data_IF_736462141373
#
_entry.id   IF_736462141373
#
_cell.length_a   1.000
_cell.length_b   1.000
_cell.length_c   1.000
_cell.angle_alpha   90.00
_cell.angle_beta   90.00
_cell.angle_gamma   90.00
#
_symmetry.space_group_name_H-M   'P 1'
#
loop_
_entity.id
_entity.type
_entity.pdbx_description
1 polymer ?
#
# COMPACT_ATOMS: atom_id res chain seq x y z
N UNK A 1 7.48 -13.24 -52.08
CA UNK A 1 6.35 -12.41 -51.37
C UNK A 1 5.34 -13.22 -50.20
N UNK A 2 5.54 -14.47 -50.06
CA UNK A 2 4.78 -15.35 -49.24
C UNK A 2 5.25 -15.03 -48.06
N UNK A 3 6.55 -14.90 -48.18
CA UNK A 3 7.62 -15.39 -47.07
C UNK A 3 7.77 -13.64 -45.94
N UNK A 4 8.09 -13.02 -46.49
CA UNK A 4 8.09 -11.75 -46.49
C UNK A 4 6.51 -11.40 -45.66
N UNK A 5 5.48 -11.58 -46.06
CA UNK A 5 4.29 -11.59 -45.10
C UNK A 5 4.01 -12.58 -43.87
N UNK A 6 4.80 -13.47 -44.14
CA UNK A 6 4.53 -14.62 -42.60
C UNK A 6 5.44 -13.52 -41.94
N UNK A 7 6.75 -12.99 -42.00
CA UNK A 7 7.72 -12.49 -41.10
C UNK A 7 7.29 -11.26 -40.32
N UNK A 8 6.25 -10.58 -41.60
CA UNK A 8 5.66 -9.42 -40.98
C UNK A 8 4.36 -9.93 -39.96
N UNK A 9 4.05 -10.84 -39.96
CA UNK A 9 2.58 -11.25 -39.25
C UNK A 9 3.24 -11.78 -37.94
N UNK A 10 4.78 -12.43 -38.32
CA UNK A 10 5.19 -12.95 -36.75
C UNK A 10 5.70 -11.94 -35.82
N UNK A 11 6.31 -11.19 -36.65
CA UNK A 11 6.80 -9.55 -35.77
C UNK A 11 5.13 -8.73 -34.65
N UNK A 12 4.30 -8.85 -35.91
CA UNK A 12 3.14 -8.02 -35.13
C UNK A 12 3.11 -8.91 -34.25
N UNK A 13 2.98 -10.21 -34.11
CA UNK A 13 2.64 -11.18 -33.01
C UNK A 13 3.25 -10.70 -31.32
N UNK A 14 4.60 -10.67 -31.86
CA UNK A 14 5.96 -10.28 -31.07
C UNK A 14 5.62 -8.99 -30.24
N UNK A 15 5.08 -8.12 -30.96
CA UNK A 15 4.88 -6.45 -30.14
C UNK A 15 3.70 -6.33 -29.55
N UNK A 16 2.62 -7.13 -29.55
CA UNK A 16 0.70 -7.36 -29.11
C UNK A 16 1.54 -7.80 -27.69
N UNK A 17 2.66 -8.37 -27.15
CA UNK A 17 2.19 -9.00 -25.77
C UNK A 17 3.02 -8.08 -24.90
N UNK A 18 3.06 -6.47 -24.76
CA UNK A 18 3.48 -5.96 -24.19
C UNK A 18 2.54 -5.35 -23.10
N UNK A 19 1.89 -6.11 -22.28
CA UNK A 19 0.14 -5.66 -22.03
C UNK A 19 1.08 -4.73 -20.62
N UNK A 20 0.99 -3.85 -20.02
CA UNK A 20 1.46 -3.06 -19.24
C UNK A 20 0.76 -3.72 -17.92
N UNK A 21 1.99 -4.28 -16.84
CA UNK A 21 1.70 -5.42 -16.17
C UNK A 21 1.02 -3.91 -14.61
N UNK A 22 -0.07 -4.22 -15.13
CA UNK A 22 -1.32 -3.25 -14.09
C UNK A 22 -0.16 -3.58 -12.54
N UNK A 23 0.12 -2.08 -12.38
CA UNK A 23 1.16 -2.31 -10.63
C UNK A 23 -0.37 -2.45 -9.64
N UNK A 24 -0.65 -3.75 -9.38
CA UNK A 24 -0.94 -3.51 -8.25
C UNK A 24 -0.30 -3.13 -6.76
N UNK A 25 -1.16 -2.36 -6.37
CA UNK A 25 -0.83 -1.93 -5.11
C UNK A 25 -0.63 -2.82 -4.33
N UNK A 26 0.89 -3.33 -4.17
CA UNK A 26 1.37 -3.94 -2.79
C UNK A 26 1.76 -3.30 -1.90
N UNK A 27 1.50 -3.49 -0.68
CA UNK A 27 1.50 -2.60 0.47
C UNK A 27 1.99 -4.06 1.07
N UNK A 28 3.37 -3.74 1.59
CA UNK A 28 4.42 -4.96 2.57
C UNK A 28 5.10 -4.12 3.46
N UNK A 29 5.04 -5.12 4.70
CA UNK A 29 5.57 -4.34 5.72
C UNK A 29 6.24 -5.83 6.75
N UNK A 30 6.48 -5.63 7.64
CA UNK A 30 7.01 -6.97 8.53
C UNK A 30 5.88 -6.40 9.44
N UNK A 31 5.55 -5.65 10.15
CA UNK A 31 4.26 -5.32 10.58
C UNK A 31 3.02 -4.10 10.34
N UNK A 32 1.57 -4.82 10.58
CA UNK A 32 0.42 -3.86 9.94
C UNK A 32 -0.29 -3.32 11.47
N UNK A 33 -0.37 -2.32 11.93
CA UNK A 33 -0.95 -1.78 13.14
C UNK A 33 -2.47 -1.37 12.79
N UNK A 34 -3.26 -1.53 12.91
CA UNK A 34 -4.48 -0.87 13.25
C UNK A 34 -5.23 -0.06 13.99
N UNK A 35 -5.27 0.82 13.26
CA UNK A 35 -6.19 2.02 14.58
C UNK A 35 -5.10 3.32 14.34
N UNK A 36 -5.29 4.26 14.63
CA UNK A 36 -4.36 5.74 15.17
C UNK A 36 -4.20 6.14 16.45
N UNK A 37 -4.44 5.53 17.41
CA UNK A 37 -4.49 5.68 18.48
C UNK A 37 -2.57 6.26 19.23
N UNK A 38 -2.46 6.78 19.98
CA UNK A 38 -1.41 6.81 21.00
C UNK A 38 -0.49 5.54 21.02
N UNK A 39 -1.03 4.50 21.51
CA UNK A 39 -0.27 3.26 21.75
C UNK A 39 -0.26 2.80 20.46
N UNK A 40 -1.15 2.87 19.54
CA UNK A 40 -0.81 2.27 18.07
C UNK A 40 0.73 3.00 17.35
N UNK A 41 1.00 4.40 17.46
CA UNK A 41 1.64 5.45 17.14
C UNK A 41 2.99 5.09 17.51
N UNK A 42 2.95 4.63 19.05
CA UNK A 42 4.46 4.25 20.42
C UNK A 42 5.25 3.03 19.72
N UNK A 43 4.12 1.92 19.12
CA UNK A 43 4.54 0.87 18.82
C UNK A 43 4.59 0.31 17.47
N UNK A 44 4.25 1.20 16.47
CA UNK A 44 5.04 1.65 14.94
C UNK A 44 6.46 2.18 15.53
N UNK A 45 6.58 3.36 16.25
CA UNK A 45 8.06 3.74 16.61
C UNK A 45 8.90 2.46 17.05
N UNK A 46 8.79 1.42 17.79
CA UNK A 46 9.17 0.99 18.65
C UNK A 46 9.53 -0.17 17.31
N UNK A 47 8.93 -0.56 16.11
CA UNK A 47 9.32 -1.30 15.46
C UNK A 47 10.01 -0.90 14.33
N UNK A 48 9.82 0.19 14.11
CA UNK A 48 10.99 1.03 13.56
C UNK A 48 12.67 1.21 13.87
N UNK A 49 12.46 1.07 15.14
CA UNK A 49 13.69 0.93 16.48
C UNK A 49 13.78 -0.39 16.18
N UNK A 50 13.62 -1.31 16.37
CA UNK A 50 13.73 -2.62 15.92
C UNK A 50 14.41 -3.17 14.82
N UNK A 51 14.56 -2.18 13.73
CA UNK A 51 14.98 -2.49 12.22
C UNK A 51 14.10 -2.95 11.23
N UNK A 52 12.62 -2.60 11.59
CA UNK A 52 11.67 -3.64 11.06
C UNK A 52 10.93 -2.15 10.05
N UNK A 53 9.81 -2.87 9.21
CA UNK A 53 8.98 -2.20 8.42
C UNK A 53 7.24 -2.00 9.02
N UNK A 54 7.05 -0.69 8.96
CA UNK A 54 5.47 -0.79 9.44
C UNK A 54 5.01 -0.12 8.67
N UNK A 55 3.12 -0.62 8.90
CA UNK A 55 2.39 0.33 8.50
C UNK A 55 0.81 0.03 9.16
N UNK A 56 0.50 1.47 9.07
CA UNK A 56 -0.52 2.16 10.53
C UNK A 56 -1.01 2.42 9.19
N UNK A 57 -2.54 1.77 9.64
CA UNK A 57 -3.65 1.84 9.20
C UNK A 57 -4.80 2.66 9.96
N UNK A 58 -5.39 3.67 9.90
CA UNK A 58 -6.25 4.38 10.57
C UNK A 58 -7.25 5.35 9.50
N UNK A 59 -8.63 5.19 10.00
CA UNK A 59 -9.89 5.44 9.76
C UNK A 59 -9.81 7.58 9.50
N UNK A 60 -9.08 7.83 10.37
CA UNK A 60 -9.03 8.95 11.54
C UNK A 60 -7.81 9.98 10.06
N UNK A 61 -8.01 11.11 9.93
CA UNK A 61 -7.01 12.03 9.27
C UNK A 61 -6.14 12.35 10.84
N UNK A 62 -6.45 12.51 11.95
CA UNK A 62 -5.57 12.90 12.60
C UNK A 62 -5.28 11.75 13.57
N UNK A 63 -3.66 11.58 14.19
CA UNK A 63 -3.68 10.42 14.83
C UNK A 63 -3.21 10.81 16.39
N UNK A 64 -3.26 9.65 17.46
CA UNK A 64 -3.05 10.11 18.40
C UNK A 64 -4.12 9.92 19.45
N UNK A 65 -5.59 9.60 18.56
CA UNK A 65 -6.91 8.48 18.88
C UNK A 65 -7.10 10.28 20.01
N UNK A 66 -8.05 9.64 21.48
CA UNK A 66 -8.18 10.56 22.70
C UNK A 66 -6.70 11.19 22.93
N UNK A 67 -5.80 11.34 22.77
CA UNK A 67 -4.78 12.38 22.81
C UNK A 67 -4.88 13.48 22.59
N UNK A 68 -5.59 13.14 21.12
CA UNK A 68 -5.08 14.33 20.15
C UNK A 68 -6.86 14.76 20.05
N UNK A 69 -7.90 14.07 19.87
CA UNK A 69 -9.42 14.36 19.98
C UNK A 69 -9.81 15.02 21.37
N UNK A 70 -9.26 14.32 22.59
CA UNK A 70 -9.76 14.50 23.71
C UNK A 70 -11.24 13.80 24.37
N UNK A 71 -11.71 13.77 25.12
CA UNK A 71 -12.93 13.11 25.36
C UNK A 71 -14.24 13.38 24.44
N UNK A 72 -14.41 14.83 24.31
CA UNK A 72 -15.63 15.11 23.75
C UNK A 72 -15.80 14.71 22.39
N UNK A 73 -15.34 13.44 21.89
CA UNK A 73 -15.61 12.38 20.78
C UNK A 73 -16.15 11.02 21.42
N UNK A 74 -15.76 10.89 22.79
CA UNK A 74 -16.50 9.64 23.29
C UNK A 74 -17.64 9.69 23.74
N UNK A 75 -18.51 10.58 23.60
CA UNK A 75 -19.85 10.86 23.78
C UNK A 75 -20.69 10.59 22.52
N UNK A 76 -20.09 10.24 21.57
CA UNK A 76 -21.22 10.22 20.28
C UNK A 76 -20.94 8.95 19.60
N UNK A 77 -21.39 7.88 20.78
CA UNK A 77 -21.17 6.26 20.36
C UNK A 77 -22.37 5.88 19.84
#
# INVERSE_FOLDING_TARGET
MKQILAIILFTSIFFACNTPQKNENKFSADVIIYGGTSGAITAAVEVVQSGKTVIVVSPDNHLGGLSAGGLGYTDTG
#
